data_IF_627230700492
#
_entry.id   IF_627230700492
#
_cell.length_a   1.000
_cell.length_b   1.000
_cell.length_c   1.000
_cell.angle_alpha   90.00
_cell.angle_beta   90.00
_cell.angle_gamma   90.00
#
_symmetry.space_group_name_H-M   'P 1'
#
loop_
_entity.id
_entity.type
_entity.pdbx_description
1 polymer ?
#
# COMPACT_ATOMS: atom_id res chain seq x y z
N UNK A 1 -4.42 10.63 -1.86
CA UNK A 1 -5.20 12.03 -1.12
C UNK A 1 -6.64 11.58 -1.61
N UNK A 2 -7.14 10.64 -0.93
CA UNK A 2 -8.65 10.07 -2.14
C UNK A 2 -10.13 10.27 -1.16
N UNK A 3 -9.99 10.26 0.22
CA UNK A 3 -11.21 10.36 1.03
C UNK A 3 -11.80 11.55 0.75
N UNK A 4 -11.32 12.76 0.05
CA UNK A 4 -12.10 14.16 -0.07
C UNK A 4 -13.06 13.72 -1.34
N UNK A 5 -13.29 12.64 -2.11
CA UNK A 5 -14.29 12.31 -3.19
C UNK A 5 -15.65 11.85 -2.89
N UNK A 6 -15.46 11.22 -1.34
CA UNK A 6 -16.84 10.75 -1.28
C UNK A 6 -17.49 11.96 -0.85
N UNK A 7 -18.79 11.93 -1.18
CA UNK A 7 -20.07 13.06 -0.98
C UNK A 7 -20.57 13.14 0.44
N UNK A 8 -19.48 13.16 1.86
CA UNK A 8 -19.68 13.18 3.24
C UNK A 8 -19.67 14.69 3.53
N UNK A 9 -20.08 15.07 4.75
CA UNK A 9 -20.01 16.28 5.16
C UNK A 9 -18.28 16.80 5.84
N UNK A 10 -18.43 18.02 6.02
CA UNK A 10 -16.91 18.22 6.09
C UNK A 10 -16.79 17.79 7.69
N UNK A 11 -17.88 17.53 8.60
CA UNK A 11 -17.02 16.88 9.99
C UNK A 11 -16.90 16.07 9.97
N UNK A 12 -17.78 14.89 9.33
CA UNK A 12 -17.05 13.31 8.94
C UNK A 12 -15.53 13.34 8.34
N UNK A 13 -15.29 13.96 7.66
CA UNK A 13 -14.51 14.03 6.38
C UNK A 13 -13.11 14.62 7.38
N UNK A 14 -13.83 15.27 8.10
CA UNK A 14 -12.02 16.26 9.58
C UNK A 14 -11.63 15.15 9.95
N UNK A 15 -12.98 14.13 10.70
CA UNK A 15 -13.09 13.35 12.04
C UNK A 15 -12.29 12.21 10.93
N UNK A 16 -12.91 11.57 9.89
CA UNK A 16 -11.82 10.88 9.22
C UNK A 16 -10.15 10.82 9.18
N UNK A 17 -9.86 12.01 8.47
CA UNK A 17 -8.39 12.01 8.65
C UNK A 17 -7.90 12.53 9.16
N UNK A 18 -8.37 12.75 11.06
CA UNK A 18 -7.82 12.82 12.14
C UNK A 18 -7.66 11.38 12.82
N UNK A 19 -8.29 10.42 12.53
CA UNK A 19 -7.74 8.99 12.80
C UNK A 19 -7.16 8.38 11.56
N UNK A 20 -6.45 9.14 10.65
CA UNK A 20 -5.49 8.52 9.80
C UNK A 20 -6.12 8.02 8.95
N UNK A 21 -7.28 8.12 8.25
CA UNK A 21 -8.10 7.26 6.89
C UNK A 21 -8.12 8.72 6.04
N UNK A 22 -7.04 8.37 5.38
CA UNK A 22 -6.70 9.45 4.14
C UNK A 22 -6.38 9.02 2.58
N UNK A 23 -7.39 7.73 2.58
CA UNK A 23 -6.95 6.96 1.49
C UNK A 23 -8.70 6.07 1.54
N UNK A 24 -9.30 5.41 0.32
CA UNK A 24 -10.83 5.14 -0.03
C UNK A 24 -9.66 3.53 0.30
N UNK A 25 -8.76 3.18 -0.10
CA UNK A 25 -8.46 1.68 0.85
C UNK A 25 -7.94 1.19 2.19
N UNK A 26 -7.71 2.43 2.73
CA UNK A 26 -7.77 2.16 4.30
C UNK A 26 -9.49 2.45 4.38
N UNK A 27 -10.07 2.66 4.24
CA UNK A 27 -11.79 2.75 4.77
C UNK A 27 -12.30 1.75 4.60
N UNK A 28 -11.88 1.04 3.32
CA UNK A 28 -12.50 -0.36 2.68
C UNK A 28 -12.03 -1.35 3.67
N UNK A 29 -10.72 -1.25 4.06
CA UNK A 29 -9.87 -2.37 4.86
C UNK A 29 -10.44 -2.87 6.13
N UNK A 30 -11.22 -1.53 6.65
CA UNK A 30 -11.41 -1.69 7.97
C UNK A 30 -13.50 -1.81 8.18
N UNK A 31 -13.68 -2.36 9.34
CA UNK A 31 -14.65 -3.52 9.77
C UNK A 31 -15.68 -1.80 10.05
N UNK A 32 -17.26 -1.98 9.88
CA UNK A 32 -18.09 -0.84 9.84
C UNK A 32 -17.87 -0.59 11.71
N UNK A 33 -17.87 -1.89 12.46
CA UNK A 33 -17.71 -1.19 13.77
C UNK A 33 -16.33 -0.79 14.71
N UNK A 34 -14.77 -0.80 14.03
CA UNK A 34 -13.98 -0.13 13.93
C UNK A 34 -13.70 0.92 13.47
N UNK A 35 -14.57 1.32 12.29
CA UNK A 35 -14.66 2.72 11.92
C UNK A 35 -15.26 3.61 12.82
N UNK A 36 -16.80 3.02 13.11
CA UNK A 36 -17.81 3.62 14.12
C UNK A 36 -16.58 4.20 15.65
N UNK A 37 -15.38 3.34 16.09
CA UNK A 37 -15.12 3.58 17.00
C UNK A 37 -14.46 4.78 16.72
N UNK A 38 -13.19 4.59 15.64
CA UNK A 38 -11.81 5.26 15.48
C UNK A 38 -12.87 6.83 15.35
N UNK A 39 -13.73 6.57 14.32
CA UNK A 39 -14.21 8.37 14.18
C UNK A 39 -15.24 8.69 15.23
N UNK A 40 -15.69 8.08 16.41
CA UNK A 40 -17.00 8.64 17.19
C UNK A 40 -17.76 8.79 16.21
N UNK A 41 -18.46 7.68 15.66
CA UNK A 41 -19.76 7.91 14.89
C UNK A 41 -20.42 6.96 15.03
N UNK A 42 -22.14 6.77 14.38
CA UNK A 42 -23.18 5.82 14.74
C UNK A 42 -22.50 4.85 13.95
N UNK A 43 -22.74 3.40 13.90
CA UNK A 43 -22.22 2.13 13.06
C UNK A 43 -23.41 2.41 11.91
N UNK A 44 -24.20 2.83 11.77
CA UNK A 44 -24.93 3.01 11.07
C UNK A 44 -24.42 3.88 9.44
N UNK A 45 -23.61 5.29 10.14
CA UNK A 45 -22.97 5.90 9.41
C UNK A 45 -21.58 5.53 8.81
N UNK A 46 -21.07 4.71 9.59
CA UNK A 46 -20.25 3.87 9.61
C UNK A 46 -20.08 2.98 8.13
N UNK A 47 -21.49 2.57 8.19
CA UNK A 47 -21.90 1.44 7.11
C UNK A 47 -22.31 2.18 5.91
N UNK A 48 -22.49 3.00 5.93
CA UNK A 48 -23.08 4.14 4.79
C UNK A 48 -21.52 4.40 3.89
N UNK A 49 -20.86 4.87 5.24
CA UNK A 49 -19.10 5.33 4.51
C UNK A 49 -18.26 4.51 4.05
N UNK A 50 -18.60 3.06 3.94
CA UNK A 50 -18.02 2.02 3.33
C UNK A 50 -18.72 1.37 2.17
N UNK A 51 -19.99 1.17 2.33
CA UNK A 51 -20.93 1.19 1.03
C UNK A 51 -20.28 2.46 -0.34
N UNK A 52 -20.20 3.30 0.46
CA UNK A 52 -19.79 4.59 -0.77
C UNK A 52 -18.34 4.59 -1.29
N UNK A 53 -17.39 3.76 -0.18
CA UNK A 53 -16.17 3.58 -0.15
C UNK A 53 -15.76 2.42 -1.39
N UNK A 54 -16.90 1.62 -1.56
CA UNK A 54 -16.97 0.26 -2.38
C UNK A 54 -17.07 0.86 -3.27
N UNK A 55 -18.43 1.34 -3.54
CA UNK A 55 -19.33 2.30 -5.21
C UNK A 55 -18.48 3.10 -5.76
N UNK A 56 -17.15 3.70 -5.22
CA UNK A 56 -15.97 4.49 -5.99
C UNK A 56 -14.69 4.07 -6.13
N UNK A 57 -14.88 3.31 -5.47
CA UNK A 57 -13.31 2.25 -6.11
C UNK A 57 -13.81 0.95 -7.08
N UNK A 58 -15.09 0.93 -7.73
CA UNK A 58 -15.89 -0.02 -8.59
C UNK A 58 -16.10 0.99 -10.15
N UNK A 59 -15.00 1.94 -10.72
CA UNK A 59 -15.21 2.74 -11.93
C UNK A 59 -14.26 2.38 -12.49
N UNK A 60 -13.84 0.62 -12.57
CA UNK A 60 -13.26 0.03 -13.73
C UNK A 60 -14.08 -0.98 -14.20
N UNK A 61 -14.75 -0.54 -15.76
CA UNK A 61 -15.71 -1.11 -16.77
C UNK A 61 -15.38 -2.51 -16.89
N UNK A 62 -15.98 -3.31 -16.24
CA UNK A 62 -16.43 -4.88 -16.92
C UNK A 62 -17.65 -5.13 -17.28
N UNK A 63 -18.54 -4.96 -18.06
CA UNK A 63 -19.83 -5.67 -18.47
C UNK A 63 -19.37 -6.63 -18.99
N UNK A 64 -20.16 -7.94 -17.80
CA UNK A 64 -19.97 -9.20 -18.03
C UNK A 64 -19.72 -9.42 -16.90
N UNK A 65 -21.04 -10.17 -16.23
CA UNK A 65 -21.26 -11.44 -14.90
C UNK A 65 -21.07 -10.49 -13.65
N UNK A 66 -21.84 -9.87 -13.00
CA UNK A 66 -21.65 -10.02 -11.50
C UNK A 66 -20.92 -10.86 -10.91
N UNK A 67 -19.99 -11.41 -10.52
CA UNK A 67 -19.09 -11.28 -9.79
C UNK A 67 -20.04 -11.62 -8.39
N UNK A 68 -20.80 -12.52 -7.81
CA UNK A 68 -21.02 -12.67 -6.61
C UNK A 68 -19.83 -12.57 -5.58
N UNK A 69 -18.60 -12.46 -5.98
CA UNK A 69 -17.47 -11.83 -4.87
C UNK A 69 -16.80 -10.55 -5.92
N UNK A 70 -17.29 -10.14 -4.89
CA UNK A 70 -16.28 -8.34 -5.01
C UNK A 70 -15.39 -8.73 -4.56
N UNK A 71 -14.18 -9.06 -5.81
CA UNK A 71 -12.41 -9.29 -5.15
C UNK A 71 -12.14 -10.52 -5.59
N UNK A 72 -12.79 -11.35 -6.20
CA UNK A 72 -12.08 -12.65 -5.99
C UNK A 72 -11.13 -13.14 -7.66
N UNK A 73 -10.00 -13.44 -7.66
CA UNK A 73 -8.36 -12.97 -8.32
C UNK A 73 -8.66 -14.62 -8.67
N UNK A 74 -8.54 -14.95 -10.05
CA UNK A 74 -7.76 -16.43 -9.98
C UNK A 74 -6.02 -16.30 -9.59
N UNK A 75 -6.04 -17.37 -9.44
CA UNK A 75 -4.05 -17.62 -9.03
C UNK A 75 -3.26 -17.05 -10.42
N UNK A 76 -4.01 -17.38 -11.53
CA UNK A 76 -3.08 -16.77 -12.46
C UNK A 76 -2.93 -15.43 -12.95
N UNK A 77 -4.06 -14.81 -12.65
CA UNK A 77 -4.50 -13.21 -12.61
C UNK A 77 -3.53 -12.61 -10.92
N UNK A 78 -3.17 -13.34 -10.49
CA UNK A 78 -2.32 -13.35 -8.90
C UNK A 78 -0.92 -12.69 -9.45
N UNK A 79 -0.19 -14.35 -10.03
CA UNK A 79 1.06 -14.32 -10.57
C UNK A 79 1.30 -13.49 -11.05
N UNK A 80 0.50 -13.00 -12.49
CA UNK A 80 0.63 -11.58 -13.67
C UNK A 80 1.02 -10.13 -12.54
N UNK A 81 0.04 -10.17 -11.81
CA UNK A 81 0.32 -8.94 -10.87
C UNK A 81 1.37 -8.84 -10.35
N UNK A 82 2.00 -9.97 -9.69
CA UNK A 82 3.02 -9.86 -9.09
C UNK A 82 4.70 -9.78 -9.75
N UNK A 83 4.48 -10.36 -11.17
CA UNK A 83 5.79 -10.43 -11.78
C UNK A 83 5.72 -8.72 -12.31
N UNK A 84 4.27 -8.08 -12.72
CA UNK A 84 4.36 -7.16 -12.87
C UNK A 84 4.93 -5.90 -11.63
N UNK A 85 4.87 -6.47 -10.74
CA UNK A 85 5.45 -5.74 -9.27
C UNK A 85 7.05 -4.92 -9.45
N UNK A 86 7.24 -3.36 -8.93
CA UNK A 86 8.06 -2.83 -9.84
C UNK A 86 9.10 -3.38 -8.37
N UNK A 87 10.40 -3.24 -8.86
CA UNK A 87 11.63 -3.48 -7.95
C UNK A 87 12.67 -2.50 -7.87
N UNK A 88 12.96 -2.38 -6.73
CA UNK A 88 14.07 -1.24 -6.47
C UNK A 88 15.43 -2.39 -6.69
N UNK A 89 16.56 -2.07 -7.46
CA UNK A 89 17.48 -2.57 -7.46
C UNK A 89 18.71 -2.03 -5.92
N UNK A 90 19.35 -3.17 -5.62
CA UNK A 90 20.20 -3.24 -4.58
C UNK A 90 21.87 -2.63 -5.10
N UNK A 91 21.66 -1.93 -6.20
CA UNK A 91 23.09 -1.77 -7.08
C UNK A 91 23.89 -2.84 -7.12
N UNK A 92 23.72 -4.24 -6.68
CA UNK A 92 24.63 -5.14 -6.58
C UNK A 92 23.80 -6.28 -7.68
N UNK A 93 24.48 -6.67 -9.24
CA UNK A 93 24.22 -7.41 -9.58
C UNK A 93 23.46 -8.85 -9.29
N UNK A 94 24.72 -9.76 -8.95
CA UNK A 94 24.57 -10.61 -7.95
C UNK A 94 23.78 -10.84 -6.51
N UNK A 95 23.37 -9.74 -5.94
CA UNK A 95 21.86 -9.58 -4.95
C UNK A 95 20.64 -9.81 -5.67
N UNK A 96 20.73 -8.71 -6.66
CA UNK A 96 19.46 -8.45 -7.35
C UNK A 96 19.29 -9.83 -8.11
N UNK A 97 19.65 -10.16 -8.84
CA UNK A 97 20.33 -11.84 -8.96
C UNK A 97 19.05 -13.10 -8.16
N UNK A 98 19.98 -13.26 -6.83
CA UNK A 98 19.30 -13.59 -5.65
C UNK A 98 18.30 -13.14 -5.39
N UNK A 99 17.64 -12.22 -5.49
CA UNK A 99 16.40 -11.65 -4.86
C UNK A 99 15.11 -11.06 -6.06
N UNK A 100 15.41 -11.89 -7.36
CA UNK A 100 14.75 -11.86 -8.69
C UNK A 100 14.90 -10.61 -9.35
N UNK A 101 15.48 -9.73 -9.33
CA UNK A 101 15.70 -8.37 -9.67
C UNK A 101 15.88 -7.06 -8.90
N UNK A 102 15.79 -7.35 -7.68
CA UNK A 102 16.08 -6.66 -6.91
C UNK A 102 14.76 -6.94 -5.33
N UNK A 103 14.56 -5.28 -4.46
CA UNK A 103 13.87 -5.81 -3.33
C UNK A 103 12.45 -5.30 -4.19
N UNK A 104 11.61 -6.24 -4.17
CA UNK A 104 10.41 -6.65 -3.97
C UNK A 104 9.03 -5.36 -3.26
N UNK A 105 8.33 -4.46 -4.38
CA UNK A 105 7.63 -3.77 -3.70
C UNK A 105 6.03 -4.75 -3.40
N UNK A 106 5.46 -4.01 -2.11
CA UNK A 106 4.51 -4.47 -1.31
C UNK A 106 4.56 -5.76 -0.93
N UNK A 107 6.05 -6.16 -0.72
CA UNK A 107 6.26 -7.19 0.50
C UNK A 107 7.18 -6.46 1.71
N UNK A 108 7.41 -7.46 2.79
CA UNK A 108 8.09 -7.01 3.57
C UNK A 108 9.34 -7.84 3.22
N UNK A 109 10.55 -7.56 3.76
CA UNK A 109 11.66 -7.56 2.97
C UNK A 109 12.84 -7.56 4.57
N UNK A 110 13.16 -8.38 5.26
CA UNK A 110 13.60 -8.74 6.35
C UNK A 110 15.46 -9.04 5.94
N UNK A 111 16.53 -8.58 6.54
CA UNK A 111 17.75 -8.22 6.40
C UNK A 111 18.43 -8.87 7.60
N UNK A 112 18.62 -10.06 7.96
CA UNK A 112 19.20 -10.50 8.97
C UNK A 112 20.98 -10.57 8.84
N UNK A 113 21.66 -10.74 10.64
CA UNK A 113 22.94 -11.48 10.23
C UNK A 113 23.78 -10.57 11.27
N UNK A 114 24.81 -11.11 11.68
CA UNK A 114 25.99 -10.48 12.75
C UNK A 114 26.19 -9.15 12.85
N UNK A 115 26.66 -8.40 13.82
CA UNK A 115 27.20 -6.85 13.61
C UNK A 115 28.06 -7.02 13.10
N UNK A 116 28.26 -5.61 12.23
CA UNK A 116 29.30 -5.46 11.16
C UNK A 116 28.81 -5.78 9.73
N UNK A 117 28.47 -6.81 9.64
CA UNK A 117 27.94 -7.38 8.25
C UNK A 117 27.26 -6.29 6.95
N UNK A 118 27.40 -4.74 7.24
CA UNK A 118 26.55 -4.37 6.87
C UNK A 118 24.81 -3.96 6.04
N UNK A 119 24.66 -4.42 7.16
CA UNK A 119 22.77 -4.59 7.31
C UNK A 119 22.10 -2.94 7.24
N UNK A 120 22.75 -1.84 7.87
CA UNK A 120 22.60 -0.40 7.85
C UNK A 120 23.54 0.03 6.79
N UNK A 121 24.18 0.01 6.10
CA UNK A 121 24.73 0.04 4.87
C UNK A 121 23.74 -0.29 3.55
N UNK A 122 23.32 -1.53 4.09
CA UNK A 122 22.06 -1.90 2.48
C UNK A 122 20.56 -1.05 3.05
N UNK A 123 20.43 -0.62 3.82
CA UNK A 123 19.35 0.03 4.09
C UNK A 123 19.39 1.21 3.73
N UNK A 124 20.59 2.07 4.07
CA UNK A 124 20.87 3.50 3.61
C UNK A 124 20.90 3.41 2.23
N UNK A 125 21.11 2.17 1.25
CA UNK A 125 21.69 1.93 -0.31
C UNK A 125 20.01 2.14 -1.35
N UNK A 126 19.09 1.10 -0.33
CA UNK A 126 18.14 1.00 -0.36
C UNK A 126 17.17 2.40 -1.04
N UNK A 127 17.14 3.20 0.84
CA UNK A 127 16.94 4.24 0.92
C UNK A 127 17.27 6.09 -0.22
N UNK A 128 18.37 5.14 -1.05
CA UNK A 128 19.00 6.53 -2.45
C UNK A 128 18.24 5.81 -3.33
N UNK A 129 18.25 4.54 -3.65
CA UNK A 129 18.65 3.54 -5.05
C UNK A 129 16.94 3.87 -4.95
N UNK A 130 16.05 4.02 -4.50
CA UNK A 130 14.00 4.50 -4.39
C UNK A 130 14.27 5.64 -4.93
N UNK A 131 14.85 6.37 -5.28
CA UNK A 131 14.95 7.98 -5.88
C UNK A 131 15.33 7.89 -7.08
N UNK A 132 16.02 7.00 -7.39
CA UNK A 132 16.56 7.09 -8.84
C UNK A 132 15.49 7.03 -10.03
N UNK A 133 15.28 7.26 -10.66
CA UNK A 133 14.44 6.78 -11.87
C UNK A 133 14.41 5.46 -12.42
N UNK A 134 13.13 5.20 -12.64
CA UNK A 134 12.93 3.57 -13.30
C UNK A 134 13.75 3.08 -13.95
N UNK A 135 14.27 4.10 -15.09
CA UNK A 135 15.25 3.03 -16.51
C UNK A 135 15.99 2.91 -15.63
N UNK A 136 16.69 3.67 -14.73
CA UNK A 136 17.98 2.96 -14.09
C UNK A 136 17.96 2.10 -12.60
N UNK A 137 16.55 1.37 -12.03
CA UNK A 137 16.00 0.54 -11.34
C UNK A 137 15.92 1.24 -9.91
N UNK A 138 15.81 2.26 -9.61
CA UNK A 138 15.15 3.00 -8.84
C UNK A 138 13.51 2.80 -9.02
N UNK A 139 12.12 3.77 -8.25
CA UNK A 139 11.53 4.39 -8.73
C UNK A 139 10.89 5.69 -8.77
N UNK A 140 12.08 6.90 -9.04
CA UNK A 140 11.58 7.92 -8.61
C UNK A 140 10.74 8.36 -7.24
N UNK A 141 11.38 7.61 -6.10
CA UNK A 141 9.95 7.68 -4.96
C UNK A 141 10.80 8.17 -3.94
N UNK A 142 10.16 8.65 -2.74
CA UNK A 142 10.69 9.10 -1.71
C UNK A 142 11.19 7.79 -0.36
N UNK A 143 11.76 8.07 0.26
CA UNK A 143 12.08 6.82 1.33
C UNK A 143 11.92 7.57 2.62
N UNK A 144 11.18 6.88 3.58
CA UNK A 144 11.03 7.08 5.12
C UNK A 144 12.44 6.07 5.92
N UNK A 145 13.00 6.70 6.59
CA UNK A 145 14.26 5.97 7.01
C UNK A 145 13.99 6.21 8.82
N UNK A 146 13.69 5.35 9.63
CA UNK A 146 13.33 5.41 11.35
C UNK A 146 14.42 4.38 11.64
N UNK A 147 15.63 5.31 11.63
CA UNK A 147 16.74 4.59 12.70
C UNK A 147 16.12 4.91 14.33
N UNK A 148 16.40 3.79 15.30
CA UNK A 148 16.30 3.42 16.40
C UNK A 148 18.10 3.52 16.94
N UNK A 149 18.23 4.97 18.02
CA UNK A 149 19.25 4.76 18.62
C UNK A 149 19.59 4.24 19.56
N UNK A 150 20.38 3.30 19.79
CA UNK A 150 21.09 2.60 20.99
C UNK A 150 22.51 2.73 21.04
#
# INVERSE_FOLDING_TARGET
MEAWLLPLSSSIRGKLISAGYTTLASISSVSSSDLARDVNITEDEAFEILKLANQSSGSSSCNGSRSLINGAKNAWDMLHEEESLPRITTSCSDLDNILGGGISCRDVTEIGGVPGIGKTQIGIQISVNVQIPREFGGLGGKAIYIGIFF
#
